data_IF_706646799492
#
_entry.id   IF_706646799492
#
_cell.length_a   1.000
_cell.length_b   1.000
_cell.length_c   1.000
_cell.angle_alpha   90.00
_cell.angle_beta   90.00
_cell.angle_gamma   90.00
#
_symmetry.space_group_name_H-M   'P 1'
#
loop_
_entity.id
_entity.type
_entity.pdbx_description
1 polymer ?
#
# COMPACT_ATOMS: atom_id res chain seq x y z
N UNK A 1 1.84 -22.14 -48.74
CA UNK A 1 0.53 -22.78 -47.66
C UNK A 1 0.72 -21.60 -46.58
N UNK A 2 0.27 -20.41 -46.65
CA UNK A 2 0.47 -19.61 -45.08
C UNK A 2 0.43 -20.41 -43.85
N UNK A 3 1.65 -20.74 -42.88
CA UNK A 3 1.45 -21.41 -41.51
C UNK A 3 0.54 -20.45 -41.06
N UNK A 4 -0.64 -21.31 -40.26
CA UNK A 4 -1.56 -20.30 -39.80
C UNK A 4 -0.88 -20.33 -38.61
N UNK A 5 -1.23 -18.64 -38.19
CA UNK A 5 -0.73 -17.73 -37.30
C UNK A 5 -1.28 -18.11 -36.05
N UNK A 6 -0.81 -18.09 -34.93
CA UNK A 6 -1.84 -17.74 -33.60
C UNK A 6 -2.56 -16.72 -33.26
N UNK A 7 -4.31 -17.45 -32.74
CA UNK A 7 -5.09 -16.82 -32.68
C UNK A 7 -5.26 -15.48 -31.24
N UNK A 8 -4.15 -15.58 -30.83
CA UNK A 8 -4.32 -14.91 -29.47
C UNK A 8 -4.27 -13.57 -29.74
N UNK A 9 -4.68 -12.82 -29.00
CA UNK A 9 -5.02 -11.31 -29.67
C UNK A 9 -5.22 -10.31 -28.32
N UNK A 10 -4.19 -9.62 -27.94
CA UNK A 10 -4.14 -8.98 -26.91
C UNK A 10 -5.18 -7.73 -26.82
N UNK A 11 -5.76 -7.56 -25.69
CA UNK A 11 -6.66 -6.30 -25.73
C UNK A 11 -6.19 -5.02 -26.32
N UNK A 12 -5.27 -4.48 -26.46
CA UNK A 12 -4.51 -3.43 -27.27
C UNK A 12 -3.96 -4.01 -28.74
N UNK A 13 -4.57 -5.09 -29.45
CA UNK A 13 -4.68 -5.30 -30.92
C UNK A 13 -3.44 -6.02 -31.06
N UNK A 14 -2.46 -5.87 -30.29
CA UNK A 14 -1.07 -7.11 -30.63
C UNK A 14 -1.40 -8.47 -31.37
N UNK A 15 -1.10 -9.10 -32.19
CA UNK A 15 -1.13 -10.52 -32.75
C UNK A 15 -0.28 -11.01 -32.45
N UNK A 16 0.23 -12.23 -31.55
CA UNK A 16 1.11 -13.04 -31.54
C UNK A 16 1.63 -13.50 -33.03
N UNK A 17 2.88 -13.49 -33.25
CA UNK A 17 3.42 -13.73 -34.49
C UNK A 17 4.17 -15.21 -35.15
N UNK A 18 4.02 -15.88 -33.47
CA UNK A 18 4.25 -17.42 -33.73
C UNK A 18 3.51 -18.25 -34.85
N UNK A 19 4.14 -19.35 -34.91
CA UNK A 19 3.08 -20.03 -35.90
C UNK A 19 1.95 -21.04 -35.02
N UNK A 20 0.62 -21.24 -35.44
CA UNK A 20 -0.30 -21.91 -34.27
C UNK A 20 0.21 -23.54 -34.69
N UNK A 21 -0.06 -23.71 -33.59
CA UNK A 21 -0.08 -25.88 -33.68
C UNK A 21 -1.77 -25.97 -34.32
N UNK A 22 -2.12 -26.88 -33.99
CA UNK A 22 -3.37 -27.93 -34.15
C UNK A 22 -4.49 -27.08 -33.53
N UNK A 23 -4.32 -26.61 -32.21
CA UNK A 23 -5.30 -25.80 -31.58
C UNK A 23 -5.64 -24.08 -32.23
N UNK A 24 -4.96 -24.25 -32.93
CA UNK A 24 -5.12 -22.96 -33.48
C UNK A 24 -4.26 -21.73 -32.30
N UNK A 25 -3.12 -21.74 -31.59
CA UNK A 25 -2.76 -21.10 -30.91
C UNK A 25 -1.26 -21.65 -30.42
N UNK A 26 -0.18 -20.84 -30.42
CA UNK A 26 1.20 -21.21 -30.23
C UNK A 26 1.26 -21.76 -29.08
N UNK A 27 2.48 -22.92 -29.22
CA UNK A 27 2.95 -23.51 -27.84
C UNK A 27 2.56 -22.77 -26.45
N UNK A 28 3.20 -21.32 -26.42
CA UNK A 28 2.71 -20.73 -25.29
C UNK A 28 1.52 -19.98 -25.24
N UNK A 29 0.62 -20.06 -25.87
CA UNK A 29 -0.76 -19.24 -25.75
C UNK A 29 -1.91 -20.08 -25.60
N UNK A 30 -1.15 -21.69 -25.41
CA UNK A 30 -3.07 -23.10 -26.22
C UNK A 30 -2.66 -23.08 -24.40
N UNK A 31 -4.06 -23.10 -24.11
CA UNK A 31 -4.00 -23.62 -22.71
C UNK A 31 -4.02 -25.67 -22.41
N UNK A 32 -4.20 -25.86 -22.99
CA UNK A 32 -4.76 -27.46 -23.02
C UNK A 32 -2.53 -27.81 -22.69
N UNK A 33 -1.99 -27.15 -23.64
CA UNK A 33 -1.03 -28.09 -23.72
C UNK A 33 0.29 -27.51 -22.27
N UNK A 34 0.55 -28.91 -21.80
CA UNK A 34 1.82 -28.23 -20.44
C UNK A 34 2.88 -28.23 -20.57
N UNK A 35 3.50 -27.18 -20.00
CA UNK A 35 4.59 -26.56 -20.38
C UNK A 35 5.43 -27.12 -19.43
N UNK A 36 5.77 -28.23 -19.03
CA UNK A 36 6.79 -29.80 -18.11
C UNK A 36 8.41 -29.98 -18.89
N UNK A 37 8.63 -28.77 -19.93
CA UNK A 37 9.66 -29.34 -20.69
C UNK A 37 10.78 -28.90 -20.36
N UNK A 38 11.80 -29.70 -19.83
CA UNK A 38 13.15 -28.93 -19.06
C UNK A 38 13.96 -28.05 -19.93
N UNK A 39 13.94 -27.71 -21.28
CA UNK A 39 14.26 -26.83 -22.39
C UNK A 39 13.08 -25.41 -22.34
N UNK A 40 11.82 -25.39 -21.62
CA UNK A 40 10.92 -24.64 -21.86
C UNK A 40 11.61 -22.73 -20.91
N UNK A 41 12.41 -23.10 -19.62
CA UNK A 41 13.11 -21.97 -19.22
C UNK A 41 14.04 -21.24 -20.60
N UNK A 42 14.86 -22.59 -21.05
CA UNK A 42 15.60 -21.59 -22.46
C UNK A 42 15.02 -21.52 -23.57
N UNK A 43 13.81 -21.89 -24.18
CA UNK A 43 13.16 -21.72 -24.92
C UNK A 43 11.98 -20.20 -24.78
N UNK A 44 11.57 -19.67 -23.37
CA UNK A 44 10.53 -18.51 -23.26
C UNK A 44 11.97 -17.42 -23.26
N UNK A 45 13.01 -17.60 -22.80
CA UNK A 45 14.06 -16.87 -22.71
C UNK A 45 14.54 -16.43 -24.19
N UNK A 46 14.51 -17.48 -25.25
CA UNK A 46 14.83 -16.89 -26.30
C UNK A 46 13.91 -16.52 -27.37
N UNK A 47 12.26 -16.70 -26.71
CA UNK A 47 11.20 -16.11 -27.25
C UNK A 47 11.45 -14.46 -26.52
N UNK A 48 11.91 -14.78 -25.78
CA UNK A 48 11.64 -13.13 -24.85
C UNK A 48 12.65 -12.08 -25.68
N UNK A 49 14.25 -12.92 -25.68
CA UNK A 49 15.03 -11.92 -26.45
C UNK A 49 15.16 -11.62 -28.32
N UNK A 50 14.39 -12.24 -28.85
CA UNK A 50 14.10 -12.37 -29.82
C UNK A 50 12.62 -11.05 -29.92
N UNK A 51 11.98 -10.57 -29.41
CA UNK A 51 11.40 -10.02 -29.42
C UNK A 51 9.29 -10.41 -29.18
N UNK A 52 9.13 -12.00 -29.09
CA UNK A 52 8.26 -12.17 -28.86
C UNK A 52 7.55 -11.79 -28.72
N UNK A 53 5.74 -12.11 -28.27
CA UNK A 53 4.93 -11.62 -27.15
C UNK A 53 4.98 -12.16 -26.41
N UNK A 54 4.90 -11.90 -25.10
CA UNK A 54 4.92 -12.47 -23.98
C UNK A 54 3.85 -12.55 -22.81
N UNK A 55 3.04 -11.62 -23.86
CA UNK A 55 1.60 -10.95 -23.16
C UNK A 55 0.32 -13.00 -23.22
N UNK A 56 -0.33 -13.03 -21.87
CA UNK A 56 -1.28 -13.45 -21.97
C UNK A 56 -0.63 -15.01 -22.19
N UNK A 57 0.55 -15.50 -21.90
CA UNK A 57 1.27 -16.49 -21.70
C UNK A 57 0.14 -17.51 -21.28
N UNK A 58 -0.21 -18.93 -21.60
CA UNK A 58 -0.67 -19.79 -20.79
C UNK A 58 0.70 -20.78 -20.07
N UNK A 59 1.06 -20.34 -19.19
CA UNK A 59 2.18 -21.05 -17.97
C UNK A 59 1.55 -21.57 -16.86
N UNK A 60 0.46 -22.38 -17.16
CA UNK A 60 -0.02 -22.96 -15.71
C UNK A 60 0.54 -24.35 -15.40
N UNK A 61 1.17 -23.98 -14.50
CA UNK A 61 1.79 -25.40 -13.60
C UNK A 61 3.19 -25.19 -14.64
N UNK A 62 3.83 -24.73 -14.87
CA UNK A 62 4.87 -24.56 -16.12
C UNK A 62 6.17 -25.03 -15.12
N UNK A 63 7.03 -25.52 -15.35
CA UNK A 63 8.45 -25.36 -14.98
C UNK A 63 9.41 -24.69 -15.39
N UNK A 64 9.62 -23.26 -14.71
CA UNK A 64 10.50 -22.19 -15.23
C UNK A 64 11.31 -21.87 -14.07
N UNK A 65 11.58 -22.55 -13.78
CA UNK A 65 12.79 -22.39 -12.44
C UNK A 65 13.78 -22.00 -13.60
N UNK A 66 14.37 -20.66 -12.64
CA UNK A 66 16.03 -20.04 -13.30
C UNK A 66 15.57 -19.92 -14.65
N UNK A 67 14.44 -19.19 -14.89
CA UNK A 67 14.14 -18.65 -16.20
C UNK A 67 14.69 -17.23 -16.37
N UNK A 68 15.31 -16.93 -17.30
CA UNK A 68 16.28 -15.37 -17.37
C UNK A 68 15.39 -14.92 -18.28
N UNK A 69 14.42 -13.77 -17.31
CA UNK A 69 13.52 -12.48 -18.32
C UNK A 69 14.15 -11.58 -17.79
N UNK A 70 15.52 -11.22 -17.67
CA UNK A 70 16.26 -9.91 -17.75
C UNK A 70 16.44 -9.19 -18.60
N UNK A 71 15.85 -7.66 -19.03
CA UNK A 71 16.19 -7.20 -20.29
C UNK A 71 17.55 -6.73 -20.21
N UNK A 72 17.84 -5.94 -21.34
CA UNK A 72 19.88 -5.63 -21.37
C UNK A 72 19.25 -3.86 -20.93
N UNK A 73 20.76 -3.57 -20.10
CA UNK A 73 20.26 -2.25 -19.28
C UNK A 73 19.71 -1.14 -19.94
N UNK A 74 19.90 -1.25 -21.48
CA UNK A 74 19.36 0.11 -22.10
C UNK A 74 17.65 -0.02 -22.52
N UNK A 75 16.81 -1.26 -22.33
CA UNK A 75 15.69 -1.02 -22.70
C UNK A 75 14.57 -0.13 -22.40
N UNK A 76 14.95 0.02 -20.50
CA UNK A 76 14.49 1.51 -19.66
C UNK A 76 13.34 0.27 -19.25
N UNK A 77 12.70 -0.46 -19.35
CA UNK A 77 11.60 -1.38 -19.07
C UNK A 77 11.95 -3.00 -18.82
N UNK A 78 11.49 -3.65 -17.75
CA UNK A 78 10.99 -5.17 -18.22
C UNK A 78 10.51 -6.21 -19.37
N UNK A 79 10.49 -6.84 -19.47
CA UNK A 79 9.51 -8.17 -19.90
C UNK A 79 8.27 -7.67 -19.48
N UNK A 80 7.22 -7.29 -20.57
CA UNK A 80 6.01 -7.70 -20.21
C UNK A 80 5.25 -8.97 -20.47
N UNK A 81 4.59 -9.52 -19.40
CA UNK A 81 4.17 -10.50 -19.04
C UNK A 81 2.79 -10.36 -18.76
N UNK A 82 2.08 -9.31 -18.93
CA UNK A 82 0.54 -9.20 -18.54
C UNK A 82 -0.27 -9.90 -18.78
N UNK A 83 -1.04 -9.62 -17.86
CA UNK A 83 -2.37 -11.11 -18.17
C UNK A 83 -2.17 -12.43 -18.50
N UNK A 84 -0.84 -12.72 -17.83
CA UNK A 84 -0.32 -14.19 -17.93
C UNK A 84 -0.70 -15.41 -16.77
N UNK A 85 -1.18 -16.63 -17.58
CA UNK A 85 -1.80 -17.29 -16.33
C UNK A 85 -0.62 -18.18 -15.87
N UNK A 86 0.10 -17.75 -14.39
CA UNK A 86 1.26 -18.77 -13.41
C UNK A 86 0.63 -19.43 -12.88
N UNK A 87 -0.38 -20.13 -12.59
CA UNK A 87 -0.93 -20.82 -11.72
C UNK A 87 -0.36 -22.08 -11.24
N UNK A 88 0.24 -21.79 -10.43
CA UNK A 88 1.03 -22.66 -9.58
C UNK A 88 2.60 -23.06 -10.56
N UNK A 89 2.76 -21.89 -11.09
CA UNK A 89 4.39 -22.28 -12.08
C UNK A 89 5.22 -22.02 -10.87
N UNK A 90 6.36 -22.88 -11.25
CA UNK A 90 7.32 -23.00 -10.71
C UNK A 90 8.73 -21.88 -11.55
N UNK A 91 8.81 -20.83 -10.55
CA UNK A 91 9.85 -19.88 -10.69
C UNK A 91 10.65 -19.34 -9.81
N UNK A 92 11.43 -20.75 -9.20
CA UNK A 92 12.06 -21.04 -8.26
C UNK A 92 13.72 -20.04 -9.06
N UNK A 93 13.95 -19.29 -8.03
CA UNK A 93 15.42 -18.14 -8.78
C UNK A 93 15.43 -17.73 -10.27
N UNK A 94 13.79 -17.63 -10.93
CA UNK A 94 13.72 -16.90 -11.78
C UNK A 94 14.06 -15.15 -11.89
N UNK A 95 14.98 -14.99 -13.02
CA UNK A 95 15.25 -13.57 -13.05
C UNK A 95 13.96 -12.46 -13.61
N UNK A 96 13.29 -11.88 -12.80
CA UNK A 96 12.22 -11.03 -13.21
C UNK A 96 12.32 -9.56 -13.28
N UNK A 97 13.75 -9.18 -12.91
CA UNK A 97 13.80 -8.02 -12.52
C UNK A 97 13.05 -6.87 -13.68
N UNK A 98 12.64 -6.16 -13.06
CA UNK A 98 11.32 -4.58 -13.93
C UNK A 98 10.27 -5.58 -14.62
N UNK A 99 10.32 -6.52 -14.54
CA UNK A 99 9.32 -7.67 -15.13
C UNK A 99 7.50 -6.84 -14.94
N UNK A 100 6.97 -6.50 -16.01
CA UNK A 100 5.42 -6.61 -15.68
C UNK A 100 5.07 -8.11 -15.93
N UNK A 101 4.46 -7.87 -15.00
CA UNK A 101 3.54 -8.68 -14.40
C UNK A 101 2.14 -8.37 -13.85
N UNK A 102 1.95 -7.43 -14.26
CA UNK A 102 -0.07 -6.52 -13.83
C UNK A 102 -0.49 -7.45 -14.59
N UNK A 103 -2.15 -8.07 -14.05
CA UNK A 103 -3.16 -8.79 -14.11
C UNK A 103 -2.99 -9.92 -14.31
N UNK A 104 -1.35 -10.10 -13.71
CA UNK A 104 -0.92 -12.08 -13.99
C UNK A 104 -1.79 -13.21 -12.96
N UNK A 105 -2.31 -14.27 -12.88
CA UNK A 105 -2.58 -15.37 -11.91
C UNK A 105 -1.10 -16.35 -11.61
N UNK A 106 -0.85 -15.64 -10.56
CA UNK A 106 0.37 -15.81 -9.28
C UNK A 106 0.24 -16.85 -8.34
N UNK A 107 -1.21 -17.41 -8.32
CA UNK A 107 -1.88 -17.84 -7.58
C UNK A 107 -1.24 -19.53 -7.43
N UNK A 108 -0.52 -19.35 -6.20
CA UNK A 108 -0.14 -20.49 -5.35
C UNK A 108 1.52 -20.69 -6.32
N UNK A 109 1.99 -19.79 -7.25
CA UNK A 109 3.39 -19.96 -7.55
C UNK A 109 4.46 -20.15 -6.57
N UNK A 110 5.59 -20.45 -7.69
CA UNK A 110 6.75 -20.69 -6.67
C UNK A 110 7.77 -19.82 -6.99
N UNK A 111 7.99 -18.63 -6.57
CA UNK A 111 9.21 -17.54 -6.60
C UNK A 111 9.70 -17.72 -5.65
N UNK A 112 10.65 -19.04 -4.99
CA UNK A 112 11.54 -19.18 -3.67
C UNK A 112 13.27 -18.79 -4.49
N UNK A 113 13.37 -17.90 -4.24
CA UNK A 113 14.67 -17.41 -4.61
C UNK A 113 14.72 -16.41 -5.72
N UNK A 114 13.94 -15.96 -6.35
CA UNK A 114 13.42 -15.37 -7.44
C UNK A 114 13.63 -13.55 -7.04
N UNK A 115 14.26 -13.41 -8.37
CA UNK A 115 14.65 -11.83 -8.52
C UNK A 115 13.53 -11.05 -9.08
N UNK A 116 12.59 -9.97 -8.48
CA UNK A 116 11.69 -9.51 -8.33
C UNK A 116 11.70 -7.81 -8.45
N UNK A 117 12.63 -7.65 -7.74
CA UNK A 117 13.18 -6.36 -7.62
C UNK A 117 12.71 -5.56 -9.25
N UNK A 118 12.07 -3.88 -8.61
CA UNK A 118 11.31 -3.22 -9.13
C UNK A 118 10.04 -3.93 -10.60
N UNK A 119 9.32 -5.47 -9.86
CA UNK A 119 8.70 -6.05 -11.29
C UNK A 119 7.10 -5.55 -10.28
N UNK A 120 6.25 -4.82 -11.45
CA UNK A 120 5.08 -4.39 -11.38
C UNK A 120 3.76 -5.88 -11.06
N UNK A 121 3.44 -5.43 -10.55
CA UNK A 121 1.87 -6.75 -10.05
C UNK A 121 0.72 -6.43 -9.65
N UNK A 122 0.55 -5.06 -9.94
CA UNK A 122 -0.97 -4.07 -9.82
C UNK A 122 -1.66 -5.24 -10.87
N UNK A 123 -2.88 -5.56 -10.03
CA UNK A 123 -4.16 -6.72 -10.20
C UNK A 123 -3.64 -7.74 -10.58
N UNK A 124 -2.60 -8.51 -10.01
CA UNK A 124 -1.89 -9.78 -10.10
C UNK A 124 -2.82 -10.42 -9.05
N UNK A 125 -3.22 -11.81 -8.89
CA UNK A 125 -3.74 -12.63 -8.10
C UNK A 125 -2.25 -12.85 -7.55
N UNK A 126 -2.24 -12.64 -6.37
CA UNK A 126 -0.63 -13.52 -5.33
C UNK A 126 -1.23 -14.52 -4.21
N UNK A 127 -2.36 -15.20 -4.12
CA UNK A 127 -2.98 -16.25 -3.44
C UNK A 127 -1.80 -16.97 -3.03
N UNK A 128 -1.60 -17.43 -2.25
CA UNK A 128 -0.35 -18.35 -1.64
C UNK A 128 0.68 -18.56 -2.06
N UNK A 129 0.96 -17.29 -3.07
CA UNK A 129 2.31 -16.79 -3.65
C UNK A 129 3.65 -17.80 -2.79
N UNK A 130 4.45 -18.17 -3.47
CA UNK A 130 5.56 -18.61 -1.99
C UNK A 130 6.94 -17.30 -2.83
N UNK A 131 7.83 -16.41 -1.46
CA UNK A 131 8.46 -16.09 -1.54
C UNK A 131 9.68 -16.06 -0.75
N UNK A 132 9.48 -17.28 -0.28
CA UNK A 132 10.77 -17.71 0.34
C UNK A 132 12.03 -17.05 -0.05
N UNK A 133 12.90 -16.28 0.20
CA UNK A 133 14.29 -15.65 -0.36
C UNK A 133 14.26 -15.20 -1.76
N UNK A 134 13.03 -14.60 -2.16
CA UNK A 134 12.89 -13.59 -3.45
C UNK A 134 13.01 -12.15 -2.96
N UNK A 135 14.15 -11.69 -3.94
CA UNK A 135 14.32 -10.23 -3.78
C UNK A 135 13.01 -9.19 -4.05
N UNK A 136 12.80 -8.88 -3.46
CA UNK A 136 11.59 -7.52 -3.60
C UNK A 136 11.48 -5.77 -3.42
N UNK A 137 12.86 -6.13 -3.87
CA UNK A 137 13.17 -4.43 -3.57
C UNK A 137 12.51 -3.47 -4.24
N UNK A 138 11.98 -2.60 -4.29
CA UNK A 138 10.80 -1.44 -4.97
C UNK A 138 9.98 -2.31 -5.83
N UNK A 139 9.31 -3.36 -5.05
CA UNK A 139 7.81 -3.92 -5.67
C UNK A 139 6.59 -3.11 -5.85
N UNK A 140 6.10 -3.16 -6.76
CA UNK A 140 5.19 -2.59 -7.04
C UNK A 140 3.94 -3.03 -7.38
N UNK A 141 3.02 -2.67 -6.36
CA UNK A 141 1.65 -3.76 -5.89
C UNK A 141 0.50 -2.83 -6.53
N UNK A 142 1.05 -1.51 -7.27
CA UNK A 142 -0.75 -0.59 -7.45
C UNK A 142 -1.04 -0.51 -5.99
N UNK A 143 -2.48 0.58 -6.66
CA UNK A 143 -3.07 1.16 -5.56
C UNK A 143 -3.66 -0.45 -4.51
N UNK A 144 -4.40 -1.35 -5.00
CA UNK A 144 -4.73 -1.96 -4.34
C UNK A 144 -4.74 -3.52 -5.31
N UNK A 145 -4.62 -4.51 -4.27
CA UNK A 145 -4.42 -6.03 -4.38
C UNK A 145 -5.81 -6.36 -5.56
N UNK A 146 -5.88 -7.25 -6.57
CA UNK A 146 -7.09 -7.62 -7.18
C UNK A 146 -8.10 -7.99 -6.57
N UNK A 147 -7.97 -9.08 -5.65
CA UNK A 147 -9.09 -9.51 -4.61
C UNK A 147 -9.46 -7.76 -3.73
N UNK A 148 -8.82 -7.09 -3.02
CA UNK A 148 -9.71 -5.97 -2.98
C UNK A 148 -10.69 -5.22 -3.49
N UNK A 149 -10.49 -5.24 -4.97
CA UNK A 149 -10.82 -4.68 -5.98
C UNK A 149 -12.58 -4.58 -6.32
N UNK A 150 -11.97 -6.87 -6.07
CA UNK A 150 -13.10 -7.92 -6.29
C UNK A 150 -14.29 -7.31 -5.29
N UNK A 151 -13.41 -7.42 -3.96
CA UNK A 151 -14.38 -7.10 -2.75
C UNK A 151 -15.06 -6.03 -2.76
N UNK A 152 -14.79 -4.80 -3.13
CA UNK A 152 -15.11 -3.60 -3.16
C UNK A 152 -16.67 -3.73 -4.38
N UNK A 153 -16.77 -4.35 -5.70
CA UNK A 153 -17.47 -4.09 -6.44
C UNK A 153 -18.73 -5.22 -5.67
N UNK A 154 -18.25 -6.02 -4.45
CA UNK A 154 -19.39 -7.09 -4.33
C UNK A 154 -20.68 -6.03 -3.79
N UNK A 155 -21.56 -6.29 -3.87
CA UNK A 155 -22.82 -5.54 -3.09
C UNK A 155 -22.82 -6.41 -1.53
N UNK A 156 -22.51 -7.40 -1.65
CA UNK A 156 -22.99 -8.48 -0.29
C UNK A 156 -21.91 -8.60 0.74
N UNK A 157 -21.58 -8.14 1.99
CA UNK A 157 -20.82 -8.63 2.92
C UNK A 157 -19.99 -10.15 3.06
N UNK A 158 -20.71 -11.22 2.53
CA UNK A 158 -20.68 -12.54 2.88
C UNK A 158 -19.89 -13.27 2.03
N UNK A 159 -20.25 -12.19 0.78
CA UNK A 159 -18.95 -12.44 -0.58
C UNK A 159 -18.28 -11.78 -0.73
N UNK A 160 -18.00 -10.59 0.25
CA UNK A 160 -16.99 -9.61 0.39
C UNK A 160 -15.93 -10.22 1.50
N UNK A 161 -16.57 -10.50 2.34
CA UNK A 161 -15.61 -11.27 3.27
C UNK A 161 -14.23 -12.35 3.03
N UNK A 162 -14.41 -12.88 2.15
CA UNK A 162 -13.70 -14.37 2.45
C UNK A 162 -12.32 -13.54 1.17
N UNK A 163 -12.82 -11.97 0.06
CA UNK A 163 -11.97 -11.75 -0.65
C UNK A 163 -11.19 -10.48 0.63
N UNK A 164 -11.50 -10.00 1.65
CA UNK A 164 -10.58 -9.20 2.68
C UNK A 164 -9.45 -10.37 3.39
N UNK A 165 -9.95 -11.44 3.38
CA UNK A 165 -9.26 -12.77 4.56
C UNK A 165 -8.43 -12.60 3.74
N UNK A 166 -8.60 -13.28 2.09
CA UNK A 166 -7.37 -13.59 0.94
C UNK A 166 -6.53 -12.07 0.70
N UNK A 167 -6.88 -11.05 0.70
CA UNK A 167 -6.11 -9.97 0.73
C UNK A 167 -5.07 -9.84 2.14
N UNK A 168 -5.60 -10.29 3.31
CA UNK A 168 -5.12 -10.08 4.57
C UNK A 168 -3.81 -10.93 4.56
N UNK A 169 -4.21 -12.24 3.96
CA UNK A 169 -2.96 -13.40 3.84
C UNK A 169 -2.04 -12.58 2.91
N UNK A 170 -2.35 -12.13 2.40
CA UNK A 170 -1.72 -11.62 1.05
C UNK A 170 -0.27 -10.94 1.47
N UNK A 171 -0.57 -9.70 2.21
CA UNK A 171 -0.48 -8.51 2.76
C UNK A 171 0.70 -9.22 3.78
N UNK A 172 0.10 -9.94 3.96
CA UNK A 172 1.08 -10.48 5.28
C UNK A 172 2.25 -11.22 5.14
N UNK A 173 1.75 -12.10 4.22
CA UNK A 173 2.82 -13.13 3.17
C UNK A 173 4.04 -11.77 2.44
N UNK A 174 3.26 -10.96 2.21
CA UNK A 174 4.06 -9.69 1.23
C UNK A 174 5.26 -9.21 2.68
N UNK A 175 4.30 -8.86 3.26
CA UNK A 175 5.16 -8.37 4.81
C UNK A 175 6.60 -9.03 5.18
N UNK A 176 6.36 -10.32 5.19
CA UNK A 176 6.60 -11.07 5.93
C UNK A 176 8.22 -11.48 4.89
N UNK A 177 7.57 -11.30 3.39
CA UNK A 177 8.81 -11.76 2.58
C UNK A 177 9.78 -10.12 2.57
N UNK A 178 8.99 -9.18 2.80
CA UNK A 178 9.89 -7.82 2.82
C UNK A 178 10.88 -7.56 3.96
N UNK A 179 10.51 -8.19 4.75
CA UNK A 179 11.39 -8.29 6.14
C UNK A 179 12.25 -8.99 6.54
N UNK A 180 12.28 -10.18 5.77
CA UNK A 180 13.27 -11.44 5.76
C UNK A 180 14.33 -10.76 4.71
N UNK A 181 14.40 -9.46 3.60
CA UNK A 181 14.82 -8.89 3.12
C UNK A 181 15.60 -7.73 3.23
N UNK A 182 14.94 -6.92 4.31
CA UNK A 182 15.43 -5.79 5.16
C UNK A 182 14.44 -4.55 4.26
N UNK A 183 13.50 -5.09 3.35
CA UNK A 183 13.07 -4.01 2.56
C UNK A 183 11.63 -3.35 3.32
N UNK A 184 12.11 -2.54 4.45
CA UNK A 184 10.97 -1.78 5.17
C UNK A 184 10.31 -0.84 4.28
N UNK A 185 10.48 -0.34 3.77
CA UNK A 185 9.80 0.84 2.71
C UNK A 185 8.33 -0.26 2.41
N UNK A 186 8.32 -1.32 1.44
CA UNK A 186 7.36 -2.39 1.35
C UNK A 186 6.80 -3.18 2.37
N UNK A 187 7.43 -3.26 3.40
CA UNK A 187 6.82 -4.13 4.93
C UNK A 187 5.94 -3.07 5.65
N UNK A 188 6.59 -1.83 5.61
CA UNK A 188 5.86 -0.94 6.31
C UNK A 188 4.03 -0.66 5.57
N UNK A 189 4.14 -0.46 4.63
CA UNK A 189 3.16 -0.52 3.15
C UNK A 189 2.35 -1.61 3.45
N UNK A 190 2.82 -3.02 3.62
CA UNK A 190 2.36 -4.04 3.50
C UNK A 190 1.82 -3.90 4.83
N UNK A 191 1.97 -3.93 6.08
CA UNK A 191 1.28 -3.70 7.20
C UNK A 191 0.13 -2.73 7.65
N UNK A 192 0.63 -2.03 6.78
CA UNK A 192 -1.03 -0.81 6.90
C UNK A 192 -1.81 -1.38 6.01
N UNK A 193 -1.58 -1.98 4.90
CA UNK A 193 -2.51 -2.39 3.86
C UNK A 193 -3.45 -3.61 4.74
N UNK A 194 -2.46 -4.63 5.48
CA UNK A 194 -3.14 -5.63 6.38
C UNK A 194 -3.88 -5.44 7.25
N UNK A 195 -3.22 -4.20 7.91
CA UNK A 195 -4.57 -3.80 9.34
C UNK A 195 -5.69 -3.06 8.36
N UNK A 196 -5.52 -2.82 7.07
CA UNK A 196 -6.71 -2.33 6.82
C UNK A 196 -7.65 -3.03 6.47
N UNK A 197 -7.24 -4.44 5.56
CA UNK A 197 -8.36 -5.86 5.63
C UNK A 197 -8.77 -5.88 6.69
N UNK A 198 -7.90 -6.51 7.53
CA UNK A 198 -8.90 -6.59 9.09
C UNK A 198 -9.83 -5.70 9.44
N UNK A 199 -9.59 -4.28 9.16
CA UNK A 199 -10.77 -3.48 10.10
C UNK A 199 -12.03 -3.64 8.58
N UNK A 200 -11.65 -4.09 7.25
CA UNK A 200 -12.90 -4.16 6.61
C UNK A 200 -13.75 -5.68 6.35
N UNK A 201 -13.00 -6.70 7.23
CA UNK A 201 -13.68 -7.98 8.19
C UNK A 201 -15.29 -6.91 9.04
N UNK A 202 -14.24 -6.51 9.73
CA UNK A 202 -14.88 -5.71 10.79
C UNK A 202 -16.77 -5.48 10.61
N UNK A 203 -17.88 -5.59 11.18
CA UNK A 203 -19.13 -5.17 10.79
C UNK A 203 -19.01 -3.57 10.64
N UNK A 204 -20.04 -3.13 9.32
CA UNK A 204 -19.93 -1.89 9.13
C UNK A 204 -20.40 -0.80 10.47
N UNK A 205 -21.31 -0.86 11.26
CA UNK A 205 -21.17 -0.86 12.28
C UNK A 205 -21.02 -0.72 13.50
N UNK A 206 -20.27 -1.33 13.51
CA UNK A 206 -18.92 -2.11 14.81
C UNK A 206 -18.68 -0.45 15.36
N UNK A 207 -18.92 -0.55 16.42
CA UNK A 207 -17.37 0.93 17.36
C UNK A 207 -15.76 -0.03 17.37
N UNK A 208 -15.51 -0.95 17.18
CA UNK A 208 -14.19 -1.40 16.93
C UNK A 208 -13.74 -0.80 15.68
N UNK A 209 -14.76 -0.91 14.43
CA UNK A 209 -14.73 -0.32 13.18
C UNK A 209 -14.23 0.99 13.18
N UNK A 210 -15.04 1.80 13.91
CA UNK A 210 -14.95 3.11 13.81
C UNK A 210 -13.57 3.39 14.71
N UNK A 211 -13.05 2.91 16.00
CA UNK A 211 -11.95 2.82 16.46
C UNK A 211 -10.54 2.62 15.98
N UNK A 212 -10.89 1.64 15.12
CA UNK A 212 -9.49 1.00 14.01
C UNK A 212 -9.39 2.57 12.88
N UNK A 213 -10.46 3.16 12.62
CA UNK A 213 -10.85 4.31 11.63
C UNK A 213 -10.27 5.37 11.81
N UNK A 214 -10.34 5.63 13.31
CA UNK A 214 -9.24 6.99 13.89
C UNK A 214 -8.29 6.45 14.52
N UNK A 215 -7.62 4.98 14.52
CA UNK A 215 -6.05 4.99 15.00
C UNK A 215 -5.60 4.80 13.22
N UNK A 216 -5.92 4.30 12.27
CA UNK A 216 -5.37 4.79 11.09
C UNK A 216 -5.33 6.09 10.57
N UNK A 217 -6.32 7.20 11.07
CA UNK A 217 -6.32 8.80 10.64
C UNK A 217 -5.70 9.17 11.15
N UNK A 218 -5.56 9.18 12.89
CA UNK A 218 -4.35 9.75 13.25
C UNK A 218 -3.05 8.98 13.35
N UNK A 219 -2.63 7.99 13.30
CA UNK A 219 -1.33 7.54 13.11
C UNK A 219 -0.59 6.50 11.90
N UNK A 220 -1.83 6.33 11.27
CA UNK A 220 -1.62 5.24 10.15
C UNK A 220 -1.35 3.77 10.55
N UNK A 221 -1.64 3.36 11.39
CA UNK A 221 -1.49 2.44 12.68
C UNK A 221 -0.28 1.95 13.30
N UNK A 222 0.93 3.13 13.29
CA UNK A 222 1.64 3.56 13.71
C UNK A 222 2.85 3.39 12.66
N UNK A 223 2.47 3.19 11.53
CA UNK A 223 3.37 3.15 10.38
C UNK A 223 3.79 4.46 9.38
N UNK A 224 2.88 5.66 9.93
CA UNK A 224 3.12 6.91 9.50
C UNK A 224 3.33 7.76 10.39
N UNK A 225 4.07 8.07 11.02
CA UNK A 225 4.97 9.42 11.96
C UNK A 225 4.24 10.53 11.32
N UNK A 226 4.51 10.89 9.92
CA UNK A 226 3.54 12.28 9.31
C UNK A 226 2.74 12.17 9.66
N UNK A 227 1.31 11.43 9.84
CA UNK A 227 0.05 11.62 10.08
C UNK A 227 -0.15 11.92 11.24
N UNK A 228 0.80 11.70 12.30
CA UNK A 228 0.73 11.79 13.94
C UNK A 228 0.83 13.46 14.12
N UNK A 229 1.87 13.86 13.30
CA UNK A 229 2.20 15.41 13.68
C UNK A 229 1.32 16.02 12.70
N UNK A 230 0.58 15.34 11.54
CA UNK A 230 -0.02 16.34 10.87
C UNK A 230 -1.56 16.73 11.62
N UNK A 231 -1.38 15.53 12.18
CA UNK A 231 -3.11 15.36 13.23
C UNK A 231 -3.34 16.55 14.83
N UNK A 232 -1.97 16.10 15.05
CA UNK A 232 -1.22 17.48 16.04
C UNK A 232 -1.30 18.75 15.61
N UNK A 233 -0.99 19.22 14.24
CA UNK A 233 -1.44 20.44 13.67
C UNK A 233 -2.68 21.25 13.49
N UNK A 234 -3.49 19.59 13.30
CA UNK A 234 -4.54 20.45 12.82
C UNK A 234 -5.48 20.39 14.51
N UNK A 235 -5.41 19.76 15.63
CA UNK A 235 -5.55 19.74 16.76
C UNK A 235 -5.32 20.80 16.89
N UNK A 236 -4.34 21.50 17.07
CA UNK A 236 -3.56 23.11 17.51
C UNK A 236 -4.19 24.18 17.27
N UNK A 237 -4.58 23.58 15.34
CA UNK A 237 -5.14 25.39 14.77
C UNK A 237 -7.12 25.16 15.37
N UNK A 238 -7.47 24.00 15.88
CA UNK A 238 -8.80 23.74 16.37
C UNK A 238 -9.20 24.56 17.50
N UNK A 239 -8.14 24.08 18.77
CA UNK A 239 -7.88 24.66 19.81
C UNK A 239 -7.65 25.75 19.97
N UNK A 240 -6.64 26.31 19.00
CA UNK A 240 -6.21 27.96 19.06
C UNK A 240 -7.62 28.62 18.53
N UNK A 241 -8.65 28.19 17.37
CA UNK A 241 -9.69 28.82 16.56
C UNK A 241 -10.67 28.80 18.18
N UNK A 242 -10.73 27.87 18.84
CA UNK A 242 -11.61 27.62 20.15
C UNK A 242 -11.02 28.34 21.81
N UNK A 243 -10.10 28.81 21.69
CA UNK A 243 -9.61 29.59 22.52
C UNK A 243 -9.79 30.95 22.46
N UNK A 244 -10.08 31.66 20.75
CA UNK A 244 -10.27 32.77 20.30
C UNK A 244 -11.65 32.97 20.94
N UNK A 245 -12.49 32.09 20.65
CA UNK A 245 -14.13 32.13 21.01
C UNK A 245 -14.30 32.10 22.84
N UNK A 246 -13.69 31.30 23.27
CA UNK A 246 -13.95 31.23 24.93
C UNK A 246 -13.33 32.79 25.64
N UNK A 247 -11.91 32.72 24.63
CA UNK A 247 -10.98 33.79 25.41
C UNK A 247 -9.63 33.45 26.23
N UNK A 248 -9.07 34.43 25.95
CA UNK A 248 -7.41 34.10 26.92
C UNK A 248 -7.24 35.12 28.13
N UNK A 249 -6.54 34.79 29.18
CA UNK A 249 -6.03 36.01 29.67
C UNK A 249 -4.56 35.98 29.29
N UNK A 250 -4.31 37.31 28.71
CA UNK A 250 -2.92 37.58 28.32
C UNK A 250 -2.36 38.81 29.84
N UNK A 251 -1.65 38.72 30.40
CA UNK A 251 -1.35 39.58 31.78
C UNK A 251 -2.19 40.09 32.21
N UNK A 252 -3.14 38.98 32.74
CA UNK A 252 -4.45 39.75 33.75
C UNK A 252 -5.81 40.10 32.22
N UNK A 253 -5.25 40.65 31.34
CA UNK A 253 -6.56 41.13 30.42
C UNK A 253 -7.31 40.01 30.13
N UNK A 254 -8.69 40.18 29.76
CA UNK A 254 -9.09 39.35 29.09
C UNK A 254 -9.66 39.51 27.63
N UNK A 255 -8.80 38.56 26.37
CA UNK A 255 -9.46 38.62 25.29
C UNK A 255 -9.75 37.93 24.72
N UNK A 256 -10.74 38.25 23.91
CA UNK A 256 -11.81 37.33 23.00
C UNK A 256 -12.06 37.67 21.66
N UNK A 257 -12.58 37.14 20.59
CA UNK A 257 -13.11 37.56 19.26
C UNK A 257 -14.23 38.51 19.14
N UNK A 258 -15.32 38.25 20.72
CA UNK A 258 -16.03 39.26 21.05
C UNK A 258 -15.44 40.53 21.77
N UNK A 259 -14.27 40.48 22.30
CA UNK A 259 -13.84 41.53 23.45
C UNK A 259 -12.66 42.09 22.01
N UNK A 260 -12.93 42.04 20.90
CA UNK A 260 -11.98 42.80 20.19
C UNK A 260 -12.43 44.46 19.84
N UNK A 261 -11.66 45.03 20.24
CA UNK A 261 -11.57 46.86 19.74
C UNK A 261 -11.49 47.24 18.48
N UNK A 262 -10.56 46.15 18.00
CA UNK A 262 -10.31 46.47 16.24
C UNK A 262 -9.92 45.49 15.86
N UNK A 263 -10.20 45.37 14.68
CA UNK A 263 -9.44 44.36 13.59
C UNK A 263 -8.08 44.29 13.22
N UNK A 264 -7.85 45.44 13.34
CA UNK A 264 -6.37 45.06 13.43
C UNK A 264 -5.79 44.64 14.86
N UNK A 265 -5.93 43.85 15.56
CA UNK A 265 -5.96 43.46 17.04
C UNK A 265 -6.30 42.06 16.60
N UNK A 266 -6.47 41.36 15.48
CA UNK A 266 -7.07 39.87 15.43
C UNK A 266 -5.93 39.18 15.31
N UNK A 267 -4.62 39.65 14.42
CA UNK A 267 -3.93 39.27 14.27
C UNK A 267 -2.93 38.56 15.08
N UNK A 268 -2.58 39.37 16.16
CA UNK A 268 -1.92 39.50 17.88
C UNK A 268 -2.82 38.32 18.28
N UNK A 269 -4.18 38.41 18.61
CA UNK A 269 -5.06 37.46 19.69
C UNK A 269 -4.61 36.40 18.80
N UNK A 270 -5.00 35.91 17.45
CA UNK A 270 -4.47 34.51 16.63
C UNK A 270 -3.03 33.96 16.98
N UNK A 271 -2.74 34.72 16.70
CA UNK A 271 -0.81 34.20 17.45
C UNK A 271 -0.78 33.97 18.80
N UNK A 272 -1.39 34.64 20.08
CA UNK A 272 -1.52 34.27 20.90
C UNK A 272 -2.00 33.24 21.18
N UNK A 273 -3.34 32.96 21.07
CA UNK A 273 -4.17 31.88 20.72
C UNK A 273 -3.11 30.50 20.39
N UNK A 274 -2.37 30.68 19.13
CA UNK A 274 -1.55 29.98 18.76
C UNK A 274 -0.69 28.91 19.63
N UNK A 275 -0.10 30.21 20.09
CA UNK A 275 1.00 30.15 20.91
C UNK A 275 0.94 29.49 21.83
N UNK A 276 -0.29 29.76 22.59
CA UNK A 276 -0.96 29.08 23.72
C UNK A 276 -1.23 27.62 23.69
N UNK A 277 -2.10 27.48 22.28
CA UNK A 277 -2.39 25.92 22.02
C UNK A 277 -0.64 25.29 21.72
N UNK A 278 0.02 25.52 20.88
CA UNK A 278 1.35 24.82 20.68
C UNK A 278 1.69 24.36 22.39
N UNK A 279 2.24 25.41 23.04
CA UNK A 279 2.43 25.36 24.30
C UNK A 279 2.13 23.73 24.98
N UNK A 280 0.35 24.22 25.07
CA UNK A 280 -0.14 23.29 26.00
C UNK A 280 -0.43 21.75 25.06
N UNK A 281 -0.20 21.92 24.02
CA UNK A 281 -0.57 20.89 23.00
C UNK A 281 0.97 19.94 23.51
N UNK A 282 2.34 20.59 23.51
CA UNK A 282 3.63 19.81 23.67
C UNK A 282 4.02 19.69 25.11
N UNK A 283 3.70 20.54 26.28
CA UNK A 283 3.67 20.63 27.22
C UNK A 283 2.44 21.17 27.91
N UNK A 284 2.68 20.15 29.45
CA UNK A 284 1.70 20.79 30.37
C UNK A 284 1.62 22.51 30.74
N UNK A 285 1.49 22.96 30.08
CA UNK A 285 1.33 24.66 29.62
C UNK A 285 1.26 25.80 31.28
N UNK A 286 2.39 26.11 31.62
CA UNK A 286 2.10 27.12 32.49
C UNK A 286 3.24 28.22 31.94
N UNK A 287 2.48 29.32 31.68
CA UNK A 287 3.29 30.51 31.16
C UNK A 287 2.41 31.79 31.80
N UNK A 288 2.60 33.13 31.28
CA UNK A 288 1.81 34.35 31.10
C UNK A 288 0.63 34.38 30.52
N UNK A 289 0.23 33.20 29.98
CA UNK A 289 -0.99 33.34 29.43
C UNK A 289 -1.56 31.90 29.74
N UNK A 290 -3.21 32.27 30.66
CA UNK A 290 -3.87 31.51 30.98
C UNK A 290 -4.83 31.36 29.89
N UNK A 291 -6.09 30.02 30.66
CA UNK A 291 -7.32 29.95 29.33
C UNK A 291 -8.13 30.53 30.26
N UNK A 292 -9.10 31.60 29.89
CA UNK A 292 -10.22 32.32 30.43
C UNK A 292 -11.16 30.82 31.52
N UNK A 293 -11.82 31.48 32.22
CA UNK A 293 -12.66 30.53 33.64
C UNK A 293 -13.95 29.65 32.50
N UNK A 294 -13.60 28.46 32.73
CA UNK A 294 -15.09 27.74 31.88
C UNK A 294 -14.59 27.18 30.64
N UNK A 295 -15.29 27.41 29.61
CA UNK A 295 -15.10 27.01 28.52
C UNK A 295 -13.35 26.77 28.06
N UNK A 296 -12.53 27.65 27.99
CA UNK A 296 -11.49 27.54 26.95
C UNK A 296 -10.13 26.80 28.15
N UNK A 297 -11.11 26.84 29.55
CA UNK A 297 -9.94 25.66 30.56
C UNK A 297 -10.57 23.93 30.29
N UNK A 298 -11.65 23.56 30.23
CA UNK A 298 -12.18 22.36 29.47
C UNK A 298 -11.29 22.28 28.46
N UNK A 299 -11.22 23.16 27.19
CA UNK A 299 -10.68 23.14 25.84
C UNK A 299 -8.89 22.35 26.22
N UNK A 300 -8.74 23.07 27.08
CA UNK A 300 -7.19 23.10 27.63
C UNK A 300 -6.72 21.69 28.10
N UNK A 301 -7.45 21.25 29.41
CA UNK A 301 -7.36 19.93 29.66
C UNK A 301 -7.84 18.81 28.39
N UNK A 302 -8.67 19.05 27.88
CA UNK A 302 -8.74 18.12 26.53
C UNK A 302 -7.51 18.08 25.74
N UNK A 303 -7.31 19.36 25.36
CA UNK A 303 -6.17 19.38 24.26
C UNK A 303 -4.61 19.23 24.70
N UNK A 304 -4.54 18.91 26.20
CA UNK A 304 -2.90 18.97 27.02
C UNK A 304 -3.31 17.35 27.07
N UNK A 305 -4.53 16.37 27.39
CA UNK A 305 -4.56 15.30 26.99
C UNK A 305 -4.62 14.37 25.95
N UNK A 306 -4.94 14.87 24.77
CA UNK A 306 -4.67 14.54 23.35
C UNK A 306 -2.99 14.87 23.06
N UNK A 307 -2.64 15.92 23.24
CA UNK A 307 -1.53 16.14 22.97
C UNK A 307 -0.05 15.42 23.50
N UNK A 308 -0.15 14.72 24.81
CA UNK A 308 0.35 14.17 25.64
C UNK A 308 0.28 12.69 24.86
N UNK A 309 -1.02 12.24 24.42
CA UNK A 309 -1.04 10.84 23.79
C UNK A 309 -0.68 10.78 22.31
N UNK A 310 -0.74 11.40 21.56
CA UNK A 310 -0.25 11.93 20.35
C UNK A 310 1.62 12.20 20.00
N UNK A 311 2.28 12.80 21.28
CA UNK A 311 3.70 12.92 20.99
C UNK A 311 4.26 11.37 22.02
N UNK A 312 3.54 10.59 22.67
CA UNK A 312 3.81 9.22 22.63
C UNK A 312 3.43 8.34 21.35
N UNK A 313 2.11 8.36 20.78
CA UNK A 313 2.07 7.64 19.60
C UNK A 313 3.31 8.44 18.67
N UNK A 314 3.62 8.94 18.74
CA UNK A 314 4.65 9.72 17.85
C UNK A 314 6.11 9.00 17.99
N UNK A 315 6.94 9.22 19.21
CA UNK A 315 7.84 8.94 19.82
C UNK A 315 7.78 6.79 19.41
N UNK A 316 6.76 5.98 19.59
CA UNK A 316 6.52 4.73 19.23
C UNK A 316 6.67 4.34 18.12
N UNK A 317 6.01 5.82 17.15
CA UNK A 317 5.77 5.29 15.29
C UNK A 317 7.66 5.97 15.05
N UNK A 318 8.10 6.55 15.96
CA UNK A 318 9.33 6.95 15.51
C UNK A 318 10.09 5.76 15.83
N UNK A 319 10.43 5.48 17.42
CA UNK A 319 11.11 4.14 17.58
C UNK A 319 10.75 3.17 16.55
N UNK A 320 9.74 2.17 16.57
CA UNK A 320 9.37 1.66 15.75
C UNK A 320 9.88 1.35 14.12
N UNK A 321 10.16 2.60 13.58
CA UNK A 321 10.71 3.10 11.98
C UNK A 321 12.27 2.59 12.39
N UNK A 322 12.90 3.23 13.37
CA UNK A 322 14.86 3.03 13.62
C UNK A 322 14.85 1.75 14.27
N UNK A 323 14.23 1.10 14.99
CA UNK A 323 14.26 -0.64 15.23
C UNK A 323 14.29 -1.14 13.58
N UNK A 324 13.53 -1.11 12.79
CA UNK A 324 13.57 -1.63 11.68
C UNK A 324 14.66 -1.39 10.72
#
# INVERSE_FOLDING_TARGET
>A
MATPRCRYQDPHQHACPEPAGASGYCYWHDPDLPKLHPDDPARLSRLARQGGLLRGLQLRRAKLAEVDLNQPRDAGSGYDLRDGDLYRADLRKAHLYRADLRGCNLMKADLRGANLNQARLAGANLLGIKLGGARIEQLQLGESLWQEQQARQRPDRDGALPLYQEAEQIYRDLRRAAQNHGCYALASQCAHRELTMRRKQLPRFSPLRAFSKLVDLICGYGEAPQRVVLFGAVVMLICAGLYGIGGILDLGQYRSFASLPSWRELPQLLASCLYYSIVTFTTLGYGDIAPAPGFSRLVAACEALIGSFSLALLVVSFAKKMTR
#
